data_IF_339168503271
#
_entry.id   IF_339168503271
#
_cell.length_a   1.000
_cell.length_b   1.000
_cell.length_c   1.000
_cell.angle_alpha   90.00
_cell.angle_beta   90.00
_cell.angle_gamma   90.00
#
_symmetry.space_group_name_H-M   'P 1'
#
loop_
_entity.id
_entity.type
_entity.pdbx_description
1 polymer ?
#
# COMPACT_ATOMS: atom_id res chain seq x y z
N UNK A 1 -18.73 -18.31 -13.59
CA UNK A 1 -17.91 -17.98 -12.63
C UNK A 1 -18.71 -16.80 -12.05
N UNK A 2 -18.60 -16.76 -10.80
CA UNK A 2 -19.04 -15.11 -10.55
C UNK A 2 -17.65 -14.49 -10.23
N UNK A 3 -18.19 -13.28 -10.68
CA UNK A 3 -17.33 -12.33 -10.57
C UNK A 3 -16.60 -11.87 -9.30
N UNK A 4 -15.24 -11.54 -9.72
CA UNK A 4 -14.66 -11.40 -8.44
C UNK A 4 -14.26 -9.52 -7.89
N UNK A 5 -14.78 -9.37 -7.13
CA UNK A 5 -14.54 -8.35 -6.77
C UNK A 5 -13.43 -7.49 -6.59
N UNK A 6 -12.66 -6.37 -6.66
CA UNK A 6 -11.46 -5.69 -6.60
C UNK A 6 -11.40 -4.57 -5.96
N UNK A 7 -10.69 -4.34 -4.77
CA UNK A 7 -10.63 -2.92 -4.43
C UNK A 7 -9.48 -2.53 -4.85
N UNK A 8 -8.95 -0.78 -5.12
CA UNK A 8 -7.94 -0.28 -5.17
C UNK A 8 -7.85 0.61 -4.14
N UNK A 9 -6.35 0.13 -3.71
CA UNK A 9 -6.26 0.73 -2.34
C UNK A 9 -4.79 1.66 -2.54
N UNK A 10 -4.59 2.88 -2.22
CA UNK A 10 -4.02 3.84 -2.29
C UNK A 10 -3.12 3.58 -0.49
N UNK A 11 -2.12 2.77 -0.41
CA UNK A 11 -0.91 2.83 0.82
C UNK A 11 0.44 2.54 0.51
N UNK A 12 1.01 3.29 1.46
CA UNK A 12 2.55 4.18 1.25
C UNK A 12 2.97 5.41 1.44
N UNK A 13 3.95 5.56 1.83
CA UNK A 13 4.57 7.28 2.34
C UNK A 13 4.34 7.79 1.31
N UNK A 14 3.39 8.98 1.55
CA UNK A 14 3.37 10.62 1.15
C UNK A 14 3.43 11.61 1.90
N UNK A 15 3.58 12.59 1.12
CA UNK A 15 3.61 13.84 1.69
C UNK A 15 2.26 13.93 2.59
N UNK A 16 1.26 13.50 2.99
CA UNK A 16 0.19 13.29 3.80
C UNK A 16 0.77 12.80 4.63
N UNK A 17 1.44 11.34 4.74
CA UNK A 17 1.98 10.56 5.52
C UNK A 17 3.40 9.97 5.61
N UNK A 18 3.85 11.22 6.34
CA UNK A 18 5.37 10.80 6.53
C UNK A 18 6.34 11.98 5.83
N UNK A 19 5.79 13.03 5.31
CA UNK A 19 6.62 14.07 4.42
C UNK A 19 7.31 14.08 3.07
N UNK A 20 6.93 12.65 2.63
CA UNK A 20 7.65 11.59 1.86
C UNK A 20 7.28 10.91 0.82
N UNK A 21 7.80 10.95 -0.61
CA UNK A 21 6.84 9.62 -1.48
C UNK A 21 8.22 8.66 -1.59
N UNK A 22 8.14 7.48 -1.67
CA UNK A 22 9.04 6.13 -1.63
C UNK A 22 9.79 6.71 -3.28
N UNK A 23 10.67 6.33 -3.36
CA UNK A 23 11.49 6.17 -4.58
C UNK A 23 10.70 5.17 -6.02
N UNK A 24 11.02 5.67 -7.18
CA UNK A 24 10.95 5.22 -8.58
C UNK A 24 11.96 5.40 -9.54
N UNK A 25 12.75 4.64 -10.17
CA UNK A 25 13.33 4.69 -11.47
C UNK A 25 12.26 4.64 -12.31
N UNK A 26 11.98 5.88 -13.32
CA UNK A 26 11.33 5.90 -14.27
C UNK A 26 11.47 5.30 -15.67
N UNK A 27 12.61 4.74 -15.44
CA UNK A 27 12.75 4.09 -16.91
C UNK A 27 12.70 2.34 -16.80
N UNK A 28 12.90 1.97 -15.45
CA UNK A 28 12.88 0.73 -15.31
C UNK A 28 11.44 -0.07 -14.53
N UNK A 29 10.96 1.07 -13.88
CA UNK A 29 9.52 1.13 -12.45
C UNK A 29 10.27 0.37 -11.81
N UNK A 30 11.50 0.19 -11.70
CA UNK A 30 11.65 -0.11 -10.02
C UNK A 30 11.94 0.35 -9.04
N UNK A 31 10.88 -0.14 -8.06
CA UNK A 31 10.68 0.93 -7.06
C UNK A 31 10.92 0.29 -5.72
N UNK A 32 11.08 1.53 -4.82
CA UNK A 32 10.96 1.38 -3.40
C UNK A 32 9.54 1.53 -2.24
N UNK A 33 9.17 0.54 -1.95
CA UNK A 33 7.72 0.21 -1.19
C UNK A 33 8.47 1.03 0.37
N UNK A 34 7.85 2.23 0.87
CA UNK A 34 8.27 2.02 2.49
C UNK A 34 6.22 2.83 3.10
N UNK A 35 5.85 1.86 3.95
CA UNK A 35 5.03 2.14 4.89
C UNK A 35 4.69 3.57 4.91
N UNK A 36 3.66 3.49 5.77
CA UNK A 36 3.23 4.92 6.25
C UNK A 36 3.75 4.84 7.75
N UNK A 37 4.48 6.04 8.38
CA UNK A 37 4.17 6.31 9.76
C UNK A 37 3.33 5.87 11.02
N UNK A 38 3.98 4.73 11.58
CA UNK A 38 3.17 4.05 12.55
C UNK A 38 2.56 5.68 13.44
N UNK A 39 1.29 5.67 14.26
CA UNK A 39 0.64 6.85 14.90
C UNK A 39 1.57 6.35 16.51
N UNK A 40 1.04 7.18 17.26
CA UNK A 40 1.84 7.27 18.85
C UNK A 40 1.46 5.68 19.45
N UNK A 41 1.22 4.53 18.39
CA UNK A 41 1.14 3.41 19.14
C UNK A 41 2.46 3.12 20.03
N UNK A 42 2.18 2.23 20.52
CA UNK A 42 3.07 1.63 21.27
C UNK A 42 3.26 -0.25 20.81
N UNK A 43 3.86 -0.67 20.20
CA UNK A 43 4.01 -1.84 19.92
C UNK A 43 4.13 -3.33 20.98
N UNK A 44 3.63 -4.15 20.71
CA UNK A 44 3.97 -5.87 21.88
C UNK A 44 5.61 -5.83 21.66
N UNK A 45 6.11 -5.91 23.02
CA UNK A 45 7.43 -6.84 22.83
C UNK A 45 7.75 -7.68 21.78
N UNK A 46 8.94 -6.90 21.07
CA UNK A 46 9.50 -7.97 19.75
C UNK A 46 8.46 -7.68 18.30
N UNK A 47 7.29 -7.04 18.49
CA UNK A 47 6.52 -6.42 17.25
C UNK A 47 6.81 -5.34 16.25
N UNK A 48 7.68 -4.37 17.10
CA UNK A 48 8.04 -3.40 16.20
C UNK A 48 8.76 -3.72 14.67
N UNK A 49 8.11 -2.90 13.92
CA UNK A 49 8.90 -2.41 12.76
C UNK A 49 9.28 -0.92 12.62
N UNK A 50 10.67 -0.75 12.46
CA UNK A 50 11.26 0.79 12.24
C UNK A 50 11.57 0.71 10.84
N UNK A 51 11.94 2.06 10.30
CA UNK A 51 12.29 2.79 9.33
C UNK A 51 13.77 2.37 8.88
N UNK A 52 14.79 2.31 9.99
CA UNK A 52 16.48 1.36 10.27
C UNK A 52 16.05 0.37 9.86
N UNK A 53 14.92 -0.92 10.15
CA UNK A 53 14.98 -2.16 9.45
C UNK A 53 14.73 -1.79 7.89
N UNK A 54 14.36 -1.01 7.21
CA UNK A 54 14.06 -0.37 5.97
C UNK A 54 15.31 -0.15 5.06
N UNK A 55 16.33 0.33 5.98
CA UNK A 55 17.57 1.30 5.45
C UNK A 55 18.27 0.08 4.57
N UNK A 56 19.01 -1.23 5.06
CA UNK A 56 19.63 -1.76 3.79
C UNK A 56 18.66 -2.22 2.62
N UNK A 57 17.78 -2.15 2.67
CA UNK A 57 16.71 -2.80 1.30
C UNK A 57 16.72 -1.31 0.54
N UNK A 58 16.76 0.07 1.09
CA UNK A 58 16.99 1.29 0.59
C UNK A 58 18.05 1.13 0.10
N UNK A 59 19.02 1.22 1.02
CA UNK A 59 20.63 1.01 0.06
C UNK A 59 20.86 0.49 -1.30
N UNK A 60 20.64 -0.98 -0.78
CA UNK A 60 20.61 -1.86 -1.96
C UNK A 60 19.64 -1.74 -3.17
N UNK A 61 18.70 -0.73 -2.97
CA UNK A 61 17.42 -0.07 -3.96
C UNK A 61 18.39 1.10 -4.50
N UNK A 62 19.09 1.69 -4.15
CA UNK A 62 19.89 2.86 -4.28
C UNK A 62 21.10 2.48 -5.23
N UNK A 63 21.55 1.36 -4.75
CA UNK A 63 22.96 0.49 -5.35
C UNK A 63 22.52 -0.40 -6.56
N UNK A 64 21.69 -0.99 -7.00
CA UNK A 64 20.68 -1.52 -8.07
C UNK A 64 20.25 -0.55 -9.46
N UNK A 65 19.88 0.82 -8.87
CA UNK A 65 19.67 1.92 -9.53
C UNK A 65 20.40 2.95 -9.63
N UNK A 66 21.71 2.86 -9.21
CA UNK A 66 22.98 3.53 -9.82
C UNK A 66 22.69 4.68 -9.23
N UNK A 67 21.60 5.47 -7.82
CA UNK A 67 21.14 6.89 -7.33
C UNK A 67 21.89 6.98 -5.92
N UNK A 68 21.90 8.07 -5.46
CA UNK A 68 22.56 8.73 -4.55
C UNK A 68 21.75 9.47 -3.53
N UNK A 69 20.23 9.20 -3.84
CA UNK A 69 19.32 9.94 -3.09
C UNK A 69 19.69 9.19 -1.47
N UNK A 70 19.33 10.45 -0.45
CA UNK A 70 19.44 9.79 0.85
C UNK A 70 17.98 9.47 1.44
N UNK A 71 18.29 8.35 2.35
CA UNK A 71 16.96 8.26 3.02
C UNK A 71 16.75 9.30 3.60
N UNK A 72 15.21 9.50 4.00
CA UNK A 72 14.82 10.51 4.81
C UNK A 72 14.96 10.64 6.26
N UNK A 73 15.53 11.31 6.47
CA UNK A 73 16.51 11.71 8.42
C UNK A 73 15.58 11.62 9.21
N UNK A 74 13.91 12.64 8.84
CA UNK A 74 12.99 12.81 9.50
C UNK A 74 12.23 11.69 9.98
N UNK A 75 12.32 10.22 9.31
CA UNK A 75 11.63 9.12 9.64
C UNK A 75 12.66 8.22 10.56
N UNK A 76 13.74 8.30 10.57
CA UNK A 76 14.80 7.89 11.31
C UNK A 76 14.80 7.61 12.77
N UNK A 77 14.54 6.10 13.38
CA UNK A 77 13.83 5.84 14.49
C UNK A 77 12.62 5.64 14.24
N UNK A 78 12.00 6.44 13.35
CA UNK A 78 10.06 6.07 13.64
C UNK A 78 9.73 4.74 13.31
N UNK A 79 8.73 4.26 13.86
CA UNK A 79 8.22 2.89 13.55
C UNK A 79 7.23 2.90 12.54
N UNK A 80 7.03 1.74 11.68
CA UNK A 80 6.41 2.18 10.54
C UNK A 80 4.88 1.23 10.85
N UNK A 81 3.89 1.81 9.82
CA UNK A 81 2.65 0.76 10.13
C UNK A 81 2.71 -0.30 8.93
N UNK A 82 3.39 -1.19 8.69
CA UNK A 82 3.88 -2.04 8.07
C UNK A 82 2.23 -2.95 7.55
N UNK A 83 1.49 -2.06 6.56
CA UNK A 83 0.34 -2.56 6.27
C UNK A 83 -0.02 -1.88 4.85
N UNK A 84 0.12 -2.91 3.48
CA UNK A 84 -0.14 -4.26 3.29
C UNK A 84 1.27 -4.50 3.92
N UNK A 85 1.54 -5.82 4.39
CA UNK A 85 2.84 -6.96 5.01
C UNK A 85 2.58 -7.87 3.94
N UNK A 86 3.29 -8.37 3.21
CA UNK A 86 3.49 -9.19 1.75
C UNK A 86 4.49 -10.34 2.32
N UNK A 87 4.99 -9.96 3.35
CA UNK A 87 5.84 -11.22 3.58
C UNK A 87 4.65 -12.13 4.28
N UNK A 88 4.17 -11.36 5.03
CA UNK A 88 2.96 -12.51 5.65
C UNK A 88 1.96 -12.65 4.85
N UNK A 89 2.08 -11.80 4.04
CA UNK A 89 0.23 -11.58 3.26
C UNK A 89 -0.99 -11.15 3.74
N UNK A 90 -0.79 -10.38 4.72
CA UNK A 90 -1.80 -9.81 5.38
C UNK A 90 -1.73 -8.22 5.03
N UNK A 91 -3.56 -7.64 5.44
CA UNK A 91 -3.50 -6.02 5.08
C UNK A 91 -4.66 -5.81 6.50
N UNK A 92 -4.49 -4.47 6.75
CA UNK A 92 -5.57 -4.19 8.01
C UNK A 92 -6.22 -2.90 7.58
N UNK A 93 -7.69 -2.43 7.70
CA UNK A 93 -8.13 -1.26 7.36
C UNK A 93 -9.09 -0.77 8.81
N UNK A 94 -9.20 0.27 9.26
CA UNK A 94 -10.08 0.27 10.37
C UNK A 94 -11.68 0.12 9.46
N UNK A 95 -12.68 -0.23 10.31
CA UNK A 95 -13.75 -0.36 9.86
C UNK A 95 -15.02 0.44 9.44
N UNK A 96 -14.46 1.75 9.08
CA UNK A 96 -14.95 2.90 8.58
C UNK A 96 -14.45 3.67 7.11
N UNK A 97 -15.48 4.17 6.73
CA UNK A 97 -15.56 4.85 5.70
C UNK A 97 -15.01 3.89 4.24
N UNK A 98 -13.58 3.93 3.53
CA UNK A 98 -13.18 2.85 3.02
C UNK A 98 -13.16 1.31 3.78
N UNK A 99 -12.50 0.78 4.95
CA UNK A 99 -12.73 -0.51 5.09
C UNK A 99 -13.97 -1.06 5.80
N UNK A 100 -15.35 -0.47 5.72
CA UNK A 100 -15.93 -1.01 5.69
C UNK A 100 -16.49 -2.09 4.17
N UNK A 101 -15.84 -1.79 3.13
CA UNK A 101 -15.85 -2.53 1.94
C UNK A 101 -14.97 -3.41 1.78
N UNK A 102 -13.26 -3.38 3.15
CA UNK A 102 -12.75 -4.52 2.85
C UNK A 102 -13.33 -5.63 3.76
N UNK A 103 -14.19 -5.08 4.65
CA UNK A 103 -14.90 -6.29 5.76
C UNK A 103 -16.35 -7.38 4.82
N UNK A 104 -16.45 -6.32 3.44
CA UNK A 104 -17.44 -7.51 2.68
C UNK A 104 -16.78 -8.26 1.63
N UNK A 105 -14.91 -8.47 1.66
CA UNK A 105 -15.00 -9.21 0.66
C UNK A 105 -14.57 -10.67 1.09
N UNK A 106 -15.05 -11.34 0.05
CA UNK A 106 -14.87 -12.93 0.14
C UNK A 106 -13.36 -13.33 -0.53
N UNK A 107 -13.42 -14.68 -0.17
CA UNK A 107 -12.83 -15.36 -0.71
C UNK A 107 -12.11 -15.34 -2.55
N UNK A 108 -11.19 -15.19 -3.01
CA UNK A 108 -11.03 -14.88 -4.32
C UNK A 108 -11.15 -13.38 -4.97
N UNK A 109 -11.99 -12.60 -3.96
CA UNK A 109 -11.81 -11.31 -4.21
C UNK A 109 -10.60 -10.60 -3.83
N UNK A 110 -10.25 -9.46 -4.36
CA UNK A 110 -8.61 -8.66 -4.55
C UNK A 110 -8.68 -7.07 -4.36
N UNK A 111 -7.25 -7.12 -3.50
CA UNK A 111 -7.36 -5.88 -3.21
C UNK A 111 -5.82 -5.98 -4.05
N UNK A 112 -5.83 -4.53 -4.73
CA UNK A 112 -4.75 -3.84 -5.48
C UNK A 112 -3.99 -2.51 -4.94
N UNK A 113 -3.09 -2.99 -4.57
CA UNK A 113 -2.38 -1.70 -3.89
C UNK A 113 -1.57 -1.01 -4.86
N UNK A 114 -1.76 0.57 -4.79
CA UNK A 114 -1.22 1.43 -5.49
C UNK A 114 -0.62 2.86 -4.90
N UNK A 115 0.70 3.71 -4.96
CA UNK A 115 0.89 4.71 -4.40
C UNK A 115 1.80 5.53 -5.11
N UNK A 116 1.80 7.01 -4.77
CA UNK A 116 2.47 7.96 -5.60
C UNK A 116 3.92 7.67 -4.97
N UNK A 117 4.84 7.34 -6.10
CA UNK A 117 6.27 7.61 -5.95
C UNK A 117 7.14 8.86 -6.83
N UNK A 118 7.87 9.42 -5.96
CA UNK A 118 9.25 9.85 -6.71
C UNK A 118 9.99 10.06 -7.21
N UNK A 119 9.71 10.19 -8.88
CA UNK A 119 11.10 9.83 -10.28
C UNK A 119 12.83 10.31 -9.01
N UNK A 120 13.67 9.40 -9.51
CA UNK A 120 14.70 9.50 -9.37
C UNK A 120 15.53 10.04 -10.23
N UNK A 121 14.79 10.77 -11.71
CA UNK A 121 15.37 11.45 -12.87
C UNK A 121 14.41 12.32 -13.35
N UNK A 122 14.28 13.08 -14.06
CA UNK A 122 13.57 13.57 -14.57
C UNK A 122 12.76 12.83 -15.88
N UNK A 123 11.70 12.66 -15.22
CA UNK A 123 10.22 12.56 -15.88
C UNK A 123 9.01 13.82 -16.35
N UNK A 124 8.74 13.16 -17.46
CA UNK A 124 7.26 14.08 -18.10
C UNK A 124 6.40 14.61 -16.70
N UNK A 125 6.15 13.62 -15.15
CA UNK A 125 5.56 13.97 -14.18
C UNK A 125 6.55 13.97 -12.85
N UNK A 126 5.96 14.80 -11.85
CA UNK A 126 6.51 15.22 -10.67
C UNK A 126 6.32 13.63 -9.76
N UNK A 127 5.20 13.18 -9.86
CA UNK A 127 5.24 12.34 -9.12
C UNK A 127 4.44 10.72 -10.48
N UNK A 128 4.79 9.29 -9.95
CA UNK A 128 4.32 8.14 -10.50
C UNK A 128 3.48 7.58 -9.87
N UNK A 129 2.30 7.48 -10.26
CA UNK A 129 0.71 6.95 -9.18
C UNK A 129 0.99 5.56 -10.43
N UNK A 130 1.27 4.35 -9.29
CA UNK A 130 1.51 3.05 -10.18
C UNK A 130 1.35 2.18 -9.33
N UNK A 131 0.66 0.95 -9.37
CA UNK A 131 0.26 -0.28 -9.07
C UNK A 131 1.86 -0.74 -8.34
N UNK A 132 1.72 -1.27 -7.20
CA UNK A 132 2.97 -2.08 -6.90
C UNK A 132 2.32 -3.36 -6.03
N UNK A 133 1.51 -3.72 -6.39
CA UNK A 133 1.26 -5.39 -5.35
C UNK A 133 -0.32 -5.13 -5.64
N UNK A 134 -0.72 -7.24 -5.05
CA UNK A 134 -1.79 -7.40 -5.24
C UNK A 134 -2.20 -8.49 -4.11
N UNK A 135 -2.93 -8.43 -3.25
CA UNK A 135 -3.38 -9.43 -2.64
C UNK A 135 -4.87 -10.17 -3.00
N UNK A 136 -5.13 -11.55 -3.09
CA UNK A 136 -5.97 -12.40 -3.06
C UNK A 136 -6.55 -12.67 -1.72
N UNK A 137 -8.39 -12.46 -1.22
CA UNK A 137 -8.45 -13.11 -0.15
C UNK A 137 -8.40 -14.21 -0.37
N UNK A 138 -8.11 -14.80 1.01
CA UNK A 138 -8.73 -15.53 1.76
C UNK A 138 -9.22 -16.03 2.35
N UNK A 139 -9.43 -14.83 3.89
CA UNK A 139 -10.52 -14.33 4.59
C UNK A 139 -10.40 -12.99 5.01
N UNK A 140 -11.27 -12.47 5.22
CA UNK A 140 -11.78 -11.49 6.49
C UNK A 140 -12.03 -11.65 7.68
N UNK A 141 -11.54 -11.18 8.57
CA UNK A 141 -11.77 -11.33 9.71
C UNK A 141 -11.20 -10.15 10.78
N UNK A 142 -12.12 -10.36 12.04
CA UNK A 142 -12.00 -8.61 13.08
C UNK A 142 -10.56 -9.47 13.44
N UNK A 143 -9.67 -7.74 13.61
CA UNK A 143 -8.46 -7.77 14.96
C UNK A 143 -9.13 -8.50 16.40
N UNK A 144 -10.31 -8.51 16.81
CA UNK A 144 -10.73 -9.00 18.40
C UNK A 144 -10.49 -10.74 17.96
N UNK A 145 -10.96 -10.85 16.69
CA UNK A 145 -11.22 -12.76 16.68
C UNK A 145 -9.45 -13.34 15.88
N UNK A 146 -8.31 -12.24 15.94
CA UNK A 146 -7.27 -12.97 15.14
C UNK A 146 -6.67 -13.52 16.80
N UNK A 147 -5.74 -14.93 16.31
CA UNK A 147 -5.88 -15.89 17.41
C UNK A 147 -4.33 -14.74 17.78
N UNK A 148 -4.31 -14.98 18.90
CA UNK A 148 -2.59 -14.40 19.70
C UNK A 148 -1.31 -15.21 18.89
N UNK A 149 -0.98 -16.12 18.44
CA UNK A 149 -0.01 -16.96 17.48
C UNK A 149 0.14 -15.91 16.03
N UNK A 150 -0.65 -15.40 15.74
CA UNK A 150 -0.81 -14.63 14.61
C UNK A 150 -1.02 -13.57 14.56
N UNK A 151 -1.23 -11.93 15.57
CA UNK A 151 -0.80 -11.14 16.33
C UNK A 151 0.41 -10.19 15.49
N UNK A 152 1.46 -11.11 15.42
CA UNK A 152 2.53 -10.56 14.93
C UNK A 152 2.89 -10.20 13.39
N UNK A 153 1.85 -11.02 12.56
CA UNK A 153 1.16 -11.06 11.54
C UNK A 153 0.57 -9.61 10.75
N UNK A 154 0.54 -8.34 11.72
CA UNK A 154 -0.46 -7.90 10.90
C UNK A 154 0.09 -6.01 11.87
N UNK A 155 -0.05 -5.34 11.13
CA UNK A 155 0.13 -3.64 11.96
C UNK A 155 -0.96 -3.68 13.06
N UNK A 156 -2.66 -4.11 12.65
CA UNK A 156 -3.39 -3.64 13.50
C UNK A 156 -3.38 -4.25 14.80
N UNK A 157 -2.64 -5.75 14.79
CA UNK A 157 -2.69 -6.66 15.69
C UNK A 157 -1.29 -6.34 16.27
N UNK A 158 -0.28 -6.05 16.17
CA UNK A 158 1.14 -5.74 16.73
C UNK A 158 1.19 -4.43 17.74
N UNK A 159 0.61 -3.85 17.78
CA UNK A 159 0.18 -2.91 18.89
C UNK A 159 -0.32 -3.20 20.27
N UNK A 160 0.02 -2.69 21.23
CA UNK A 160 -0.64 -2.89 21.90
C UNK A 160 -2.18 -2.40 22.73
N UNK A 161 -2.78 -1.52 22.31
CA UNK A 161 -3.89 -0.59 21.99
C UNK A 161 -4.51 -1.03 20.89
N UNK A 162 -4.88 -2.51 20.67
CA UNK A 162 -5.46 -3.13 19.78
C UNK A 162 -7.36 -2.32 19.60
N UNK A 163 -7.21 -1.95 18.45
CA UNK A 163 -9.06 -1.59 17.93
C UNK A 163 -9.37 -3.10 17.56
N UNK A 164 -10.75 -3.35 18.33
CA UNK A 164 -11.20 -4.83 17.99
C UNK A 164 -12.00 -4.71 17.07
N UNK A 165 -12.62 -3.73 16.43
CA UNK A 165 -13.32 -3.30 15.27
C UNK A 165 -12.48 -3.04 13.98
N UNK A 166 -11.45 -3.28 13.82
CA UNK A 166 -10.37 -3.10 13.02
C UNK A 166 -10.64 -4.59 12.14
N UNK A 167 -10.33 -4.98 10.85
CA UNK A 167 -10.71 -5.77 9.85
C UNK A 167 -9.19 -6.52 9.60
N UNK A 168 -8.80 -7.61 9.49
CA UNK A 168 -7.31 -7.93 9.21
C UNK A 168 -8.39 -8.81 7.89
N UNK A 169 -7.32 -8.46 6.45
CA UNK A 169 -7.50 -9.43 5.29
C UNK A 169 -6.56 -10.47 5.43
N UNK A 170 -6.42 -12.31 5.08
CA UNK A 170 -5.47 -12.68 5.18
C UNK A 170 -5.65 -12.99 3.61
N UNK A 171 -4.59 -12.58 3.40
CA UNK A 171 -4.49 -13.14 1.43
C UNK A 171 -4.04 -14.70 1.40
N UNK A 172 -4.44 -15.11 0.30
CA UNK A 172 -3.35 -16.25 -0.35
C UNK A 172 -2.05 -16.01 -0.78
N UNK A 173 -0.96 -16.68 -0.05
CA UNK A 173 0.11 -16.36 -0.65
C UNK A 173 0.68 -16.91 -1.72
N UNK A 174 -0.19 -17.66 -2.14
CA UNK A 174 0.66 -18.18 -3.67
C UNK A 174 -0.20 -17.51 -5.39
N UNK A 175 -1.29 -16.64 -4.88
CA UNK A 175 -1.53 -15.43 -5.76
C UNK A 175 -1.37 -14.04 -5.36
N UNK A 176 -0.76 -13.72 -4.57
CA UNK A 176 -0.68 -12.48 -3.61
C UNK A 176 0.84 -12.10 -3.72
N UNK A 177 1.74 -10.82 -3.48
CA UNK A 177 2.32 -10.06 -3.63
C UNK A 177 2.98 -8.93 -4.30
N UNK A 178 3.97 -8.70 -4.02
CA UNK A 178 4.72 -7.40 -4.83
C UNK A 178 5.21 -7.63 -5.90
N UNK A 179 4.95 -6.44 -6.91
CA UNK A 179 5.34 -6.51 -8.27
C UNK A 179 7.04 -6.50 -8.30
N UNK A 180 7.27 -6.83 -9.53
CA UNK A 180 9.05 -7.02 -9.63
C UNK A 180 9.20 -5.63 -10.26
N UNK A 181 8.05 -4.82 -10.59
CA UNK A 181 8.83 -3.48 -11.10
C UNK A 181 6.84 -3.05 -11.32
N UNK A 182 6.72 -1.57 -10.76
CA UNK A 182 5.20 -0.91 -10.97
C UNK A 182 4.84 -1.11 -11.75
N UNK A 183 3.28 -0.68 -12.26
CA UNK A 183 3.15 -0.34 -12.90
C UNK A 183 2.25 0.88 -13.10
N UNK A 184 2.46 1.64 -13.95
CA UNK A 184 2.47 3.17 -14.25
C UNK A 184 0.67 3.24 -14.60
N UNK A 185 -0.20 3.72 -13.64
CA UNK A 185 -1.67 3.50 -13.65
C UNK A 185 -2.20 5.29 -13.94
N UNK A 186 -1.35 5.96 -13.50
CA UNK A 186 -1.65 7.24 -13.49
C UNK A 186 -1.33 8.22 -14.38
N UNK A 187 -1.98 9.37 -14.84
CA UNK A 187 -1.98 10.41 -15.84
C UNK A 187 -2.32 12.21 -15.62
N UNK A 188 -1.26 13.07 -15.75
CA UNK A 188 -1.84 14.46 -14.89
C UNK A 188 -2.33 14.88 -16.46
N UNK A 189 -3.64 15.00 -15.92
CA UNK A 189 -4.86 15.65 -16.95
C UNK A 189 -5.96 16.71 -16.06
N UNK A 190 -6.31 17.47 -16.25
CA UNK A 190 -7.29 18.77 -15.87
C UNK A 190 -6.75 19.46 -14.88
N UNK A 191 -5.51 19.41 -14.73
CA UNK A 191 -5.16 19.69 -13.54
C UNK A 191 -4.34 18.91 -12.30
N UNK A 192 -4.96 18.02 -12.42
CA UNK A 192 -4.61 16.61 -11.13
C UNK A 192 -4.35 15.47 -11.76
N UNK A 193 -3.50 14.45 -10.93
CA UNK A 193 -3.35 12.71 -11.34
C UNK A 193 -4.66 12.06 -11.53
N UNK A 194 -4.92 11.37 -12.85
CA UNK A 194 -5.99 10.58 -12.54
C UNK A 194 -5.46 9.34 -13.39
N UNK A 195 -5.98 8.01 -13.17
CA UNK A 195 -6.17 7.31 -13.80
C UNK A 195 -6.10 7.32 -15.18
N UNK A 196 -5.09 6.73 -16.09
CA UNK A 196 -4.73 6.42 -17.58
C UNK A 196 -6.65 6.32 -18.12
N UNK A 197 -6.39 7.16 -19.42
CA UNK A 197 -7.83 7.00 -20.06
C UNK A 197 -8.38 5.31 -20.35
N UNK A 198 -6.85 4.88 -21.12
CA UNK A 198 -7.11 3.31 -21.40
C UNK A 198 -7.58 2.45 -20.61
N UNK A 199 -6.79 2.78 -19.09
CA UNK A 199 -7.17 2.11 -17.91
C UNK A 199 -8.61 2.06 -17.60
N UNK A 200 -9.50 3.12 -17.58
CA UNK A 200 -10.56 3.41 -17.25
C UNK A 200 -11.54 3.20 -18.23
N UNK A 201 -10.98 3.00 -19.47
CA UNK A 201 -11.97 2.24 -20.29
C UNK A 201 -11.60 1.02 -20.25
N UNK A 202 -10.82 0.36 -19.47
CA UNK A 202 -11.04 -1.48 -19.57
C UNK A 202 -11.73 -1.84 -18.26
N UNK A 203 -11.30 -1.03 -17.63
CA UNK A 203 -11.49 -1.14 -15.50
C UNK A 203 -13.27 -0.67 -15.45
N UNK A 204 -13.58 0.27 -16.59
CA UNK A 204 -14.67 0.97 -16.37
C UNK A 204 -14.28 1.96 -15.64
N UNK A 205 -15.41 3.11 -15.62
CA UNK A 205 -14.90 4.44 -14.05
C UNK A 205 -14.91 3.39 -12.83
N UNK A 206 -13.50 4.17 -12.01
CA UNK A 206 -13.59 3.76 -10.55
C UNK A 206 -14.69 4.68 -10.07
N UNK A 207 -14.64 4.30 -8.58
CA UNK A 207 -16.47 5.14 -7.81
C UNK A 207 -15.74 6.66 -7.68
N UNK A 208 -14.64 6.71 -8.02
CA UNK A 208 -14.02 8.61 -8.38
C UNK A 208 -14.66 9.07 -9.77
N UNK A 209 -15.51 9.60 -9.86
CA UNK A 209 -15.63 10.27 -11.33
C UNK A 209 -14.81 10.76 -11.98
N UNK A 210 -14.24 10.14 -13.42
CA UNK A 210 -12.99 10.58 -14.11
C UNK A 210 -11.93 9.96 -13.54
N UNK A 211 -11.99 8.88 -12.48
CA UNK A 211 -10.86 8.49 -12.59
C UNK A 211 -9.56 9.47 -11.53
N UNK A 212 -10.01 10.35 -10.60
CA UNK A 212 -9.43 10.71 -9.65
C UNK A 212 -8.81 10.07 -8.55
N UNK A 213 -6.82 10.04 -8.17
CA UNK A 213 -6.26 9.06 -7.39
C UNK A 213 -5.40 10.31 -6.34
N UNK A 214 -5.81 11.12 -6.96
CA UNK A 214 -4.43 12.36 -5.61
C UNK A 214 -5.52 12.34 -4.27
N UNK A 215 -6.05 11.80 -4.23
CA UNK A 215 -6.79 11.33 -2.77
C UNK A 215 -7.32 10.21 -2.11
N UNK A 216 -7.69 10.18 -0.81
CA UNK A 216 -8.11 8.79 0.18
C UNK A 216 -9.48 8.86 -0.49
N UNK A 217 -9.76 8.72 -1.95
CA UNK A 217 -11.17 8.13 -1.96
C UNK A 217 -10.94 7.17 -3.24
N UNK A 218 -11.48 5.61 -1.96
CA UNK A 218 -11.88 4.11 -3.05
C UNK A 218 -12.27 4.21 -4.21
N UNK A 219 -11.95 2.95 -4.80
CA UNK A 219 -11.66 2.68 -5.97
C UNK A 219 -12.32 1.62 -6.49
N UNK A 220 -13.62 1.05 -6.95
CA UNK A 220 -14.05 -0.59 -6.61
C UNK A 220 -13.57 -0.49 -8.60
N UNK A 221 -12.80 -1.99 -8.55
CA UNK A 221 -12.77 -2.44 -9.83
C UNK A 221 -14.03 -2.87 -9.76
N UNK A 222 -14.79 -2.56 -11.21
CA UNK A 222 -16.01 -3.23 -12.11
C UNK A 222 -15.56 -4.21 -12.72
#
# INVERSE_FOLDING_TARGET
MNARKGLLMRVGIDQTYGEYNAPINPNTNDYMYLPIPQGSDDFKSGMRTSYDDLLPYFESWCQRNATAIDFPQNLAQISCHLDPDFDFSTYGDQATGRGLRVGDLKEGDFLAFFASFKPISKCEHRLIYALYGIMVVDKVIRVADVPDTELHKNAHTRVNNINKDHWVVFANPSLSGRFTSAIPIGEFRDRSYRVKKEILDEWGDISVKNGFIQRKRLSPLV
#
